data_IF_168674951609
#
_entry.id   IF_168674951609
#
_cell.length_a   1.000
_cell.length_b   1.000
_cell.length_c   1.000
_cell.angle_alpha   90.00
_cell.angle_beta   90.00
_cell.angle_gamma   90.00
#
_symmetry.space_group_name_H-M   'P 1'
#
loop_
_entity.id
_entity.type
_entity.pdbx_description
1 polymer ?
#
# COMPACT_ATOMS: atom_id res chain seq x y z
N UNK A 1 -15.58 21.89 20.82
CA UNK A 1 -14.87 22.02 20.31
C UNK A 1 -14.38 20.84 19.46
N UNK A 2 -14.37 21.02 18.30
CA UNK A 2 -13.78 20.34 16.76
C UNK A 2 -14.28 18.66 17.39
N UNK A 3 -15.63 18.56 16.69
CA UNK A 3 -15.98 17.06 15.84
C UNK A 3 -14.64 16.68 15.17
N UNK A 4 -14.22 15.63 15.32
CA UNK A 4 -12.90 15.25 14.57
C UNK A 4 -13.80 14.26 13.68
N UNK A 5 -13.87 15.03 12.59
CA UNK A 5 -14.70 14.21 10.99
C UNK A 5 -13.78 12.85 10.99
N UNK A 6 -14.53 12.24 11.34
CA UNK A 6 -14.59 10.22 10.69
C UNK A 6 -14.04 10.80 9.19
N UNK A 7 -12.73 9.96 9.36
CA UNK A 7 -12.25 9.94 7.83
C UNK A 7 -12.97 8.56 6.99
N UNK A 8 -14.13 8.93 6.10
CA UNK A 8 -14.96 8.21 5.75
C UNK A 8 -14.30 7.79 4.85
N UNK A 9 -13.44 6.34 5.00
CA UNK A 9 -13.58 5.07 3.95
C UNK A 9 -13.47 4.20 5.34
N UNK A 10 -14.93 3.88 5.39
CA UNK A 10 -14.86 2.93 6.54
C UNK A 10 -16.09 1.91 5.70
N UNK A 11 -15.80 1.28 4.64
CA UNK A 11 -16.70 -0.22 4.17
C UNK A 11 -15.81 -1.02 4.69
N UNK A 12 -15.97 -2.10 6.05
CA UNK A 12 -15.41 -3.17 6.03
C UNK A 12 -15.77 -4.10 5.02
N UNK A 13 -13.90 -4.36 5.03
CA UNK A 13 -13.36 -5.51 4.28
C UNK A 13 -11.66 -5.39 4.18
N UNK A 14 -11.14 -6.63 5.13
CA UNK A 14 -9.77 -6.43 5.33
C UNK A 14 -9.51 -6.75 3.54
N UNK A 15 -9.14 -5.55 3.06
CA UNK A 15 -8.43 -5.73 1.90
C UNK A 15 -7.19 -4.92 1.81
N UNK A 16 -6.36 -6.00 1.17
CA UNK A 16 -4.77 -5.80 0.63
C UNK A 16 -4.46 -4.12 0.71
N UNK A 17 -5.36 -3.69 -0.03
CA UNK A 17 -5.53 -2.23 -0.07
C UNK A 17 -5.15 -0.89 0.69
N UNK A 18 -5.67 -1.26 1.97
CA UNK A 18 -5.90 -0.19 2.96
C UNK A 18 -4.68 -0.67 3.95
N UNK A 19 -4.25 -1.91 3.81
CA UNK A 19 -2.62 -2.44 4.64
C UNK A 19 -1.93 -1.76 4.09
N UNK A 20 -1.87 -1.86 2.58
CA UNK A 20 -0.59 -1.54 1.21
C UNK A 20 -0.92 -0.04 2.08
N UNK A 21 -1.62 0.96 2.06
CA UNK A 21 -2.15 2.19 2.04
C UNK A 21 -1.02 2.96 3.50
N UNK A 22 -1.68 1.92 4.54
CA UNK A 22 -0.86 2.08 5.88
C UNK A 22 0.45 1.63 5.93
N UNK A 23 0.94 1.07 5.20
CA UNK A 23 2.32 0.74 5.08
C UNK A 23 3.20 1.72 4.02
N UNK A 24 2.56 2.19 2.87
CA UNK A 24 2.97 3.23 2.57
C UNK A 24 2.86 4.67 2.91
N UNK A 25 2.02 5.05 3.85
CA UNK A 25 2.08 6.19 3.96
C UNK A 25 2.94 6.21 5.56
N UNK A 26 3.60 5.07 6.31
CA UNK A 26 4.21 5.01 7.00
C UNK A 26 5.61 4.52 6.66
N UNK A 27 6.36 4.69 5.17
CA UNK A 27 6.95 4.69 4.66
C UNK A 27 7.59 5.84 4.45
N UNK A 28 6.68 6.51 3.52
CA UNK A 28 7.11 7.64 2.77
C UNK A 28 6.74 9.18 4.03
N UNK A 29 6.50 8.75 5.41
CA UNK A 29 6.18 9.58 6.12
C UNK A 29 4.60 10.68 5.87
N UNK A 30 3.86 10.01 4.98
CA UNK A 30 2.93 11.20 4.62
C UNK A 30 2.24 11.91 5.85
N UNK A 31 1.67 12.89 5.97
CA UNK A 31 1.01 13.16 6.86
C UNK A 31 -0.97 12.41 6.87
N UNK A 32 -1.12 12.44 8.10
CA UNK A 32 -2.55 11.47 7.83
C UNK A 32 -4.12 11.97 7.42
N UNK A 33 -3.89 13.55 7.10
CA UNK A 33 -4.40 14.39 5.55
C UNK A 33 -4.17 13.81 4.04
N UNK A 34 -3.29 12.73 3.96
CA UNK A 34 -2.79 12.91 2.59
C UNK A 34 -3.77 11.76 2.41
N UNK A 35 -4.90 11.63 1.58
CA UNK A 35 -5.78 10.90 0.46
C UNK A 35 -4.69 9.82 -0.34
N UNK A 36 -4.90 8.59 0.32
CA UNK A 36 -4.19 7.50 -0.78
C UNK A 36 -4.64 6.49 -1.06
N UNK A 37 -5.14 6.37 -2.39
CA UNK A 37 -6.61 5.54 -2.76
C UNK A 37 -5.85 4.23 -3.50
N UNK A 38 -6.48 3.33 -4.18
CA UNK A 38 -5.91 2.54 -4.68
C UNK A 38 -5.32 2.95 -6.38
N UNK A 39 -6.15 3.87 -6.65
CA UNK A 39 -5.69 4.57 -7.82
C UNK A 39 -4.27 5.71 -8.03
N UNK A 40 -3.56 5.35 -6.65
CA UNK A 40 -2.78 6.43 -6.48
C UNK A 40 -1.88 5.88 -6.79
N UNK A 41 -0.93 6.48 -7.61
CA UNK A 41 0.61 5.94 -8.06
C UNK A 41 1.50 6.37 -6.76
N UNK A 42 2.73 5.29 -6.49
CA UNK A 42 3.79 5.34 -6.25
C UNK A 42 4.47 6.65 -6.21
N UNK A 43 4.80 7.00 -6.95
CA UNK A 43 5.27 8.13 -7.83
C UNK A 43 4.83 9.66 -7.67
N UNK A 44 3.29 9.28 -7.35
CA UNK A 44 2.52 10.50 -7.28
C UNK A 44 2.81 10.94 -5.62
N UNK A 45 2.88 9.77 -4.89
CA UNK A 45 2.89 10.21 -3.20
C UNK A 45 4.52 10.29 -2.68
N UNK A 46 5.26 10.51 -3.93
CA UNK A 46 6.85 10.80 -3.59
C UNK A 46 7.27 9.54 -3.31
N UNK A 47 7.18 8.60 -3.44
CA UNK A 47 7.69 7.44 -3.32
C UNK A 47 9.29 7.67 -4.73
N UNK A 48 10.14 7.16 -4.03
CA UNK A 48 11.33 7.50 -5.34
C UNK A 48 11.66 5.83 -5.35
N UNK A 49 12.71 5.44 -6.39
CA UNK A 49 13.60 4.51 -6.57
C UNK A 49 13.54 3.71 -5.16
N UNK A 50 14.27 4.27 -4.25
CA UNK A 50 14.61 3.98 -2.68
C UNK A 50 13.46 3.45 -1.69
N UNK A 51 12.43 4.51 -1.81
CA UNK A 51 11.30 4.42 -1.06
C UNK A 51 10.59 2.85 -1.27
N UNK A 52 10.34 3.04 -3.37
CA UNK A 52 9.68 1.55 -3.45
C UNK A 52 10.39 0.17 -3.14
N UNK A 53 11.53 0.35 -2.99
CA UNK A 53 12.14 -0.63 -2.60
C UNK A 53 11.74 -1.20 -0.86
N UNK A 54 11.85 -0.01 -0.21
CA UNK A 54 11.64 -0.13 1.31
C UNK A 54 10.55 -0.32 1.32
N UNK A 55 9.34 0.36 0.78
CA UNK A 55 7.65 -0.31 0.34
C UNK A 55 7.41 -1.69 0.35
N UNK A 56 8.16 -2.50 -0.79
CA UNK A 56 7.92 -4.00 -1.13
C UNK A 56 8.53 -4.43 -0.27
N UNK A 57 9.68 -4.20 0.47
CA UNK A 57 10.41 -5.52 1.53
C UNK A 57 9.21 -5.32 2.73
N UNK A 58 8.95 -4.15 3.54
CA UNK A 58 7.70 -4.10 4.39
C UNK A 58 6.98 -4.67 3.83
N UNK A 59 5.77 -4.55 2.84
CA UNK A 59 4.96 -5.64 2.39
C UNK A 59 5.27 -7.20 2.09
N UNK A 60 6.28 -7.52 1.33
CA UNK A 60 6.80 -9.21 1.85
C UNK A 60 6.75 -9.43 3.47
N UNK A 61 7.60 -8.70 3.98
CA UNK A 61 7.78 -9.31 5.64
C UNK A 61 6.26 -9.12 6.37
N UNK A 62 5.61 -7.79 5.91
CA UNK A 62 3.96 -7.84 6.63
C UNK A 62 3.15 -8.86 6.48
N UNK A 63 3.50 -9.40 5.19
CA UNK A 63 2.28 -9.89 4.32
C UNK A 63 3.09 -11.55 4.37
N UNK A 64 4.16 -11.43 4.91
CA UNK A 64 4.85 -13.11 4.46
C UNK A 64 4.84 -13.55 3.38
N UNK A 65 5.09 -13.16 2.34
CA UNK A 65 5.09 -13.26 0.84
C UNK A 65 6.48 -12.77 0.32
N UNK A 66 6.62 -13.34 -0.92
CA UNK A 66 7.80 -12.84 -1.63
C UNK A 66 7.41 -12.59 -2.99
N UNK A 67 7.73 -11.29 -3.22
CA UNK A 67 7.45 -10.56 -4.41
C UNK A 67 8.40 -10.45 -5.67
N UNK A 68 8.41 -10.43 -6.68
CA UNK A 68 9.36 -10.74 -7.58
C UNK A 68 9.82 -9.85 -8.28
N UNK A 69 11.28 -9.35 -8.31
CA UNK A 69 11.50 -7.98 -8.68
C UNK A 69 10.27 -7.45 -9.90
N UNK A 70 10.42 -8.01 -11.09
CA UNK A 70 9.90 -7.99 -12.24
C UNK A 70 8.43 -7.62 -11.77
N UNK A 71 7.69 -7.89 -10.75
CA UNK A 71 6.57 -7.87 -10.68
C UNK A 71 6.78 -6.46 -9.77
N UNK A 72 7.59 -6.39 -9.06
CA UNK A 72 7.12 -5.04 -8.20
C UNK A 72 7.63 -3.67 -9.54
N UNK A 73 8.35 -4.01 -9.89
CA UNK A 73 8.26 -3.04 -11.58
C UNK A 73 7.21 -2.97 -12.27
N UNK A 74 6.38 -3.64 -12.02
CA UNK A 74 4.98 -3.30 -13.06
C UNK A 74 3.91 -2.82 -11.82
N UNK A 75 4.28 -2.99 -10.67
CA UNK A 75 3.62 -2.14 -9.93
C UNK A 75 3.45 -0.63 -9.92
N UNK A 76 2.43 -0.24 -10.38
CA UNK A 76 2.23 1.20 -10.39
C UNK A 76 1.23 1.99 -9.61
N UNK A 77 0.09 1.39 -9.31
CA UNK A 77 -0.72 1.80 -7.80
C UNK A 77 -0.71 0.94 -7.15
N UNK A 78 -1.32 1.85 -5.74
CA UNK A 78 -1.66 0.68 -4.55
C UNK A 78 -2.76 0.09 -4.73
N UNK A 79 -3.67 -0.16 -6.06
CA UNK A 79 -4.19 -1.58 -6.38
C UNK A 79 -3.99 -2.55 -6.89
N UNK A 80 -2.73 -2.25 -7.76
CA UNK A 80 -1.72 -3.27 -8.19
C UNK A 80 -0.84 -4.38 -6.87
N UNK A 81 -0.31 -3.08 -6.25
CA UNK A 81 -0.13 -3.99 -5.20
C UNK A 81 -0.57 -4.50 -4.49
N UNK A 82 -1.37 -4.44 -4.26
CA UNK A 82 -2.99 -4.98 -3.24
C UNK A 82 -2.97 -6.02 -3.55
N UNK A 83 -3.77 -5.67 -5.09
CA UNK A 83 -4.41 -6.92 -6.05
C UNK A 83 -3.43 -8.18 -6.01
N UNK A 84 -1.46 -7.92 -6.48
CA UNK A 84 -0.55 -8.91 -5.90
C UNK A 84 -0.44 -9.53 -4.75
N UNK A 85 -0.55 -8.70 -3.76
CA UNK A 85 -0.41 -9.53 -2.42
C UNK A 85 -1.15 -10.63 -2.24
N UNK A 86 -2.78 -10.21 -2.36
CA UNK A 86 -3.93 -10.94 -2.43
C UNK A 86 -3.69 -12.43 -3.29
N UNK A 87 -3.54 -12.25 -4.49
CA UNK A 87 -2.70 -12.89 -5.22
C UNK A 87 -1.80 -14.57 -4.58
N UNK A 88 -0.92 -13.65 -4.07
CA UNK A 88 0.26 -14.36 -3.17
C UNK A 88 -0.16 -15.00 -2.37
N UNK A 89 -0.56 -14.12 -1.64
CA UNK A 89 -1.43 -14.49 -0.17
C UNK A 89 -2.45 -15.94 -0.34
N UNK A 90 -2.89 -16.16 -1.28
CA UNK A 90 -3.79 -16.86 -1.29
C UNK A 90 -2.92 -18.16 -2.22
N UNK A 91 -2.21 -17.93 -2.61
CA UNK A 91 -0.82 -18.54 -3.49
C UNK A 91 -0.26 -19.87 -2.20
N UNK A 92 0.19 -18.65 -1.13
CA UNK A 92 0.69 -19.46 -0.08
C UNK A 92 -0.35 -19.63 1.07
N UNK A 93 -1.55 -19.82 0.86
CA UNK A 93 -2.37 -20.45 2.24
C UNK A 93 -2.62 -21.91 1.79
#
# INVERSE_FOLDING_TARGET
>A
MSVTKFIKCVTVGDGAVDKVCEIVKKQLALPDHTEVCGESKFSELGADSLDTVEIVMGLEEHFDISVEESSAQTIATVEDAADLIDKLVAVKA
#
